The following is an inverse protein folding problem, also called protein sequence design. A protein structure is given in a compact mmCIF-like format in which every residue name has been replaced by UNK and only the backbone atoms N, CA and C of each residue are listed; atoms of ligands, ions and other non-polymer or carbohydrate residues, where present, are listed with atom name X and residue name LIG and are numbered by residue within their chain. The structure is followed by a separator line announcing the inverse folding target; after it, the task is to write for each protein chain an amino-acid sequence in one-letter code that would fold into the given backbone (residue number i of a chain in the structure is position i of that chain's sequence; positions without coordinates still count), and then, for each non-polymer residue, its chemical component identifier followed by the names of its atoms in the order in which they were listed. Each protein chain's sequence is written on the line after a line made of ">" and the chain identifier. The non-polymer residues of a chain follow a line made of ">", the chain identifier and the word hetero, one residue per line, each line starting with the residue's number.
data_IF_839459490935
#
_entry.id   IF_839459490935
#
_cell.length_a   1.000
_cell.length_b   1.000
_cell.length_c   1.000
_cell.angle_alpha   90.00
_cell.angle_beta   90.00
_cell.angle_gamma   90.00
#
_symmetry.space_group_name_H-M   'P 1'
#
loop_
_entity.id
_entity.type
_entity.pdbx_description
1 polymer ?
#
# COMPACT_ATOMS: atom_id res chain seq x y z
N UNK A 1 -2.75 -2.40 10.67
CA UNK A 1 -1.87 -3.23 10.06
C UNK A 1 -1.02 -3.24 11.26
N UNK A 2 -0.16 -2.82 11.85
CA UNK A 2 0.80 -2.99 12.78
C UNK A 2 0.13 -3.47 14.63
N UNK A 3 -0.86 -3.09 14.84
CA UNK A 3 -1.86 -3.40 16.14
C UNK A 3 -1.99 -4.58 16.05
N UNK A 4 -2.74 -5.34 14.50
CA UNK A 4 -3.23 -6.42 14.27
C UNK A 4 -2.28 -7.82 14.06
N UNK A 5 -1.26 -6.91 13.41
CA UNK A 5 0.03 -8.06 13.53
C UNK A 5 0.70 -8.84 14.57
N UNK A 6 0.17 -7.92 16.05
CA UNK A 6 0.89 -8.50 17.29
C UNK A 6 -0.24 -9.00 18.16
N UNK A 7 -1.39 -8.92 17.70
CA UNK A 7 -2.94 -9.34 18.64
C UNK A 7 -3.27 -10.60 17.66
N UNK A 8 -3.33 -10.77 16.52
CA UNK A 8 -3.61 -12.12 15.58
C UNK A 8 -2.75 -13.47 16.64
N UNK A 9 -3.44 -13.98 16.91
CA UNK A 9 -3.07 -15.47 17.87
C UNK A 9 -1.72 -16.56 16.44
N UNK A 10 -2.31 -16.01 15.36
CA UNK A 10 -1.41 -17.15 14.47
C UNK A 10 -1.09 -16.37 13.38
N UNK A 11 -0.31 -15.25 13.17
CA UNK A 11 0.55 -14.76 11.95
C UNK A 11 1.21 -15.44 10.99
N UNK A 12 2.33 -16.62 11.43
CA UNK A 12 2.87 -17.47 10.12
C UNK A 12 4.23 -16.11 9.98
N UNK A 13 4.35 -16.49 8.80
CA UNK A 13 5.29 -15.56 7.71
C UNK A 13 4.52 -15.34 6.79
N UNK A 14 3.99 -13.95 6.97
CA UNK A 14 2.90 -13.23 5.58
C UNK A 14 3.59 -12.06 5.18
N UNK A 15 3.62 -11.51 4.36
CA UNK A 15 4.01 -10.03 3.64
C UNK A 15 2.65 -9.54 3.26
N UNK A 16 2.45 -8.59 3.58
CA UNK A 16 1.78 -7.37 3.73
C UNK A 16 2.66 -6.26 3.38
N UNK A 17 1.02 -5.33 2.55
CA UNK A 17 1.97 -4.35 1.78
C UNK A 17 1.38 -2.98 2.89
N UNK A 18 1.92 -2.19 3.31
CA UNK A 18 1.77 -1.11 4.29
C UNK A 18 0.75 -0.09 3.26
N UNK A 19 -0.54 -0.27 2.90
CA UNK A 19 -1.13 0.97 2.01
C UNK A 19 -2.56 1.12 2.18
N UNK A 20 -3.24 2.36 2.67
CA UNK A 20 -4.62 2.20 3.02
C UNK A 20 -5.52 1.84 1.83
N UNK A 21 -7.37 1.90 2.32
CA UNK A 21 -7.73 1.35 1.07
C UNK A 21 -8.14 2.21 0.24
N UNK A 22 -7.38 2.32 -0.75
CA UNK A 22 -7.45 3.22 -1.72
C UNK A 22 -8.03 2.36 -2.88
N UNK A 23 -9.04 3.10 -4.14
CA UNK A 23 -9.71 2.70 -4.95
C UNK A 23 -8.85 2.81 -5.96
N UNK A 24 -7.34 3.60 -5.97
CA UNK A 24 -6.47 3.14 -6.93
C UNK A 24 -5.16 2.87 -6.15
N UNK A 25 -5.22 1.37 -5.80
CA UNK A 25 -4.58 0.77 -5.02
C UNK A 25 -3.49 -0.20 -5.90
N UNK A 26 -2.20 -0.51 -5.91
CA UNK A 26 -1.52 -1.22 -7.24
C UNK A 26 -1.13 -2.48 -6.34
N UNK A 27 -1.26 -2.67 -5.38
CA UNK A 27 -0.88 -3.81 -4.69
C UNK A 27 -2.43 -4.64 -3.81
N UNK A 28 -2.74 -6.17 -3.68
CA UNK A 28 -3.06 -6.63 -3.05
C UNK A 28 -3.19 -7.62 -2.39
N UNK A 29 -3.87 -7.10 -0.57
CA UNK A 29 -3.60 -8.01 0.56
C UNK A 29 -4.13 -8.62 0.81
N UNK A 30 -5.13 -9.33 -0.05
CA UNK A 30 -5.96 -10.62 0.16
C UNK A 30 -5.10 -11.92 1.37
N UNK A 31 -3.94 -12.01 0.36
CA UNK A 31 -3.42 -13.25 1.51
C UNK A 31 -3.10 -12.86 2.91
N UNK A 32 -3.15 -11.58 3.32
CA UNK A 32 -2.75 -11.46 4.80
C UNK A 32 -3.87 -10.63 5.17
N UNK A 33 -5.29 -11.13 4.74
CA UNK A 33 -6.68 -10.98 5.42
C UNK A 33 -6.49 -11.52 6.92
N UNK A 34 -6.03 -12.90 7.24
CA UNK A 34 -5.96 -13.76 8.31
C UNK A 34 -5.51 -12.75 9.36
N UNK A 35 -4.83 -11.74 9.43
CA UNK A 35 -4.39 -10.72 10.33
C UNK A 35 -5.96 -9.66 10.97
N UNK A 36 -6.96 -9.91 9.57
CA UNK A 36 -8.28 -9.16 10.40
C UNK A 36 -7.96 -7.70 10.22
N UNK A 37 -7.08 -7.11 9.93
CA UNK A 37 -6.88 -5.57 9.84
C UNK A 37 -8.16 -5.05 8.69
N UNK A 38 -8.77 -3.94 8.80
CA UNK A 38 -9.76 -3.26 7.90
C UNK A 38 -8.87 -1.61 8.22
N UNK A 39 -8.97 -1.19 7.09
CA UNK A 39 -8.29 0.00 6.86
C UNK A 39 -9.34 1.20 6.25
N UNK A 40 -9.29 1.93 6.90
CA UNK A 40 -10.82 3.19 6.54
C UNK A 40 -10.27 3.87 5.94
N UNK A 41 -9.09 4.44 6.06
CA UNK A 41 -9.01 5.98 5.25
C UNK A 41 -8.44 5.21 3.63
N UNK A 42 -8.93 6.14 3.02
CA UNK A 42 -8.77 6.10 1.54
C UNK A 42 -8.87 7.88 0.93
N UNK A 43 -7.35 7.43 -0.25
CA UNK A 43 -7.02 8.67 -0.69
C UNK A 43 -7.56 9.50 -1.80
N UNK A 44 -8.37 8.42 -2.35
CA UNK A 44 -9.60 9.12 -3.21
C UNK A 44 -10.10 10.36 -2.86
N UNK A 45 -10.31 10.56 -1.80
CA UNK A 45 -11.01 11.81 -1.35
C UNK A 45 -9.99 13.22 -1.75
N UNK A 46 -9.29 12.96 -1.77
CA UNK A 46 -7.84 13.85 -2.36
C UNK A 46 -7.99 14.23 -3.95
N UNK A 47 -8.38 12.92 -4.45
CA UNK A 47 -7.65 12.76 -6.05
C UNK A 47 -8.12 14.21 -7.02
N UNK A 48 -9.28 14.76 -6.25
CA UNK A 48 -10.19 15.80 -7.33
C UNK A 48 -9.37 17.06 -6.95
N UNK A 49 -8.58 17.37 -5.88
CA UNK A 49 -8.00 18.44 -5.71
C UNK A 49 -6.35 18.22 -6.42
N UNK A 50 -5.54 17.06 -5.78
CA UNK A 50 -4.46 16.83 -6.39
C UNK A 50 -4.58 16.75 -8.26
N UNK A 51 -5.42 16.21 -8.72
CA UNK A 51 -5.65 16.58 -10.23
C UNK A 51 -5.82 17.93 -10.89
N UNK A 52 -6.38 18.22 -10.03
CA UNK A 52 -6.40 20.25 -10.59
C UNK A 52 -5.31 20.74 -10.44
N UNK A 53 -4.53 20.66 -9.58
CA UNK A 53 -3.57 21.09 -8.95
C UNK A 53 -2.38 20.76 -9.30
N UNK A 54 -2.11 19.39 -10.37
CA UNK A 54 -1.12 18.95 -10.74
C UNK A 54 -1.14 19.17 -12.51
N UNK A 55 0.04 19.44 -13.30
CA UNK A 55 0.49 19.15 -14.32
C UNK A 55 0.16 17.88 -15.34
N UNK A 56 0.01 17.68 -16.50
CA UNK A 56 -0.02 16.06 -16.83
C UNK A 56 1.45 15.93 -16.63
N UNK A 57 1.14 14.28 -16.52
CA UNK A 57 1.84 13.57 -16.02
C UNK A 57 3.32 13.05 -17.45
N UNK A 58 4.14 12.88 -17.73
CA UNK A 58 4.94 12.19 -19.01
C UNK A 58 4.80 10.47 -18.64
N UNK A 59 4.05 9.85 -19.75
CA UNK A 59 3.45 8.48 -19.29
C UNK A 59 4.95 7.64 -19.59
N UNK A 60 6.47 8.62 -20.26
CA UNK A 60 7.10 8.14 -20.46
C UNK A 60 8.69 7.96 -19.60
N UNK A 61 8.31 9.04 -18.05
CA UNK A 61 8.79 8.70 -17.39
C UNK A 61 9.00 7.62 -16.35
N UNK A 62 10.41 6.84 -16.01
CA UNK A 62 10.10 5.69 -15.37
C UNK A 62 9.98 6.31 -13.95
N UNK A 63 10.02 7.48 -13.26
CA UNK A 63 9.24 7.99 -12.01
C UNK A 63 7.91 7.88 -11.59
N UNK A 64 7.24 7.74 -12.86
CA UNK A 64 5.71 7.99 -12.74
C UNK A 64 5.18 6.44 -13.22
N UNK A 65 6.18 5.90 -14.01
CA UNK A 65 5.66 4.33 -14.44
C UNK A 65 6.10 3.27 -13.75
N UNK A 66 7.01 3.35 -12.88
CA UNK A 66 7.62 2.56 -11.61
C UNK A 66 7.14 3.01 -10.43
N UNK A 67 6.64 1.58 -9.49
CA UNK A 67 6.66 2.11 -7.77
C UNK A 67 7.79 2.38 -7.24
N UNK A 68 8.25 3.64 -6.49
CA UNK A 68 9.13 3.93 -6.04
C UNK A 68 10.16 4.54 -6.83
N UNK A 69 9.39 6.01 -7.30
CA UNK A 69 10.18 7.05 -8.14
C UNK A 69 10.87 6.66 -8.97
N UNK A 70 10.97 5.81 -9.67
CA UNK A 70 11.65 5.08 -10.65
C UNK A 70 13.40 5.17 -10.12
N UNK A 71 13.46 5.00 -9.18
CA UNK A 71 15.33 4.47 -7.96
C UNK A 71 14.23 2.67 -7.56
N UNK A 72 15.08 2.28 -8.35
CA UNK A 72 14.83 0.54 -8.16
C UNK A 72 14.46 0.08 -6.65
N UNK A 73 13.76 0.45 -5.90
CA UNK A 73 13.60 0.31 -4.60
C UNK A 73 12.58 2.04 -4.44
N UNK A 74 11.12 1.57 -3.78
CA UNK A 74 10.61 0.85 -2.26
C UNK A 74 9.53 0.48 -2.20
N UNK A 75 9.20 -0.65 -2.66
CA UNK A 75 7.60 -1.43 -2.37
C UNK A 75 8.09 -1.68 -0.72
N UNK A 76 7.62 -0.88 0.09
CA UNK A 76 7.80 -1.52 1.39
C UNK A 76 6.44 -2.34 1.84
N UNK A 77 7.02 -3.34 1.80
CA UNK A 77 6.62 -4.82 2.24
C UNK A 77 7.23 -4.65 3.58
N UNK A 78 5.85 -5.22 4.84
CA UNK A 78 6.58 -5.55 5.74
C UNK A 78 6.19 -6.93 5.78
N UNK A 79 7.47 -7.79 5.37
CA UNK A 79 7.34 -9.36 6.56
C UNK A 79 6.53 -9.49 7.63
N UNK A 80 5.77 -9.69 8.45
CA UNK A 80 4.96 -9.81 9.51
C UNK A 80 5.38 -11.52 9.56
N UNK A 81 6.66 -11.58 10.97
CA UNK A 81 6.81 -13.03 11.56
C UNK A 81 6.89 -12.95 12.78
N UNK A 82 5.32 -13.32 13.51
CA UNK A 82 5.94 -13.28 15.34
C UNK A 82 5.61 -15.24 15.40
N UNK A 83 6.87 -15.16 16.31
CA UNK A 83 7.16 -16.65 16.95
C UNK A 83 5.34 -17.32 17.79
#
# INVERSE_FOLDING_TARGET
>A
MWQRSIETPVTGFSVAYGLSNNDRAPVYNAKASLLGYRLTDNAEQFAEAILAETEPIDSQDPGNMCHGDGSQAWSLAIAVSLR
#
